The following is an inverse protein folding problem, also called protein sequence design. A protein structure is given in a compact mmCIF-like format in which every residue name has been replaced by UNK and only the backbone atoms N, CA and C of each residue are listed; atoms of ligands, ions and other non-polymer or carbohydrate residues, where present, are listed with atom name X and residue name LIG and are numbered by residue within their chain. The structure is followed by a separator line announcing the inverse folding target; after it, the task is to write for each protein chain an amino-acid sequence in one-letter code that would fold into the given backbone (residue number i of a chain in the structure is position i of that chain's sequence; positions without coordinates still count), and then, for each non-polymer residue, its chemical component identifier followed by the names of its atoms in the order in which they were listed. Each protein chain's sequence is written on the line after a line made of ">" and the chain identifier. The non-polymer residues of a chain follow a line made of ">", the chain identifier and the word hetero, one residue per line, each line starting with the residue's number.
data_IF_829848721911
#
_entry.id   IF_829848721911
#
_cell.length_a   1.000
_cell.length_b   1.000
_cell.length_c   1.000
_cell.angle_alpha   90.00
_cell.angle_beta   90.00
_cell.angle_gamma   90.00
#
_symmetry.space_group_name_H-M   'P 1'
#
loop_
_entity.id
_entity.type
_entity.pdbx_description
1 polymer ?
#
# COMPACT_ATOMS: atom_id res chain seq x y z
N UNK A 1 -16.14 15.88 -2.55
CA UNK A 1 -17.89 16.66 -3.25
C UNK A 1 -18.66 17.13 -2.28
N UNK A 2 -18.28 17.03 -0.75
CA UNK A 2 -19.37 17.56 0.44
C UNK A 2 -19.70 19.26 -0.52
N UNK A 3 -21.29 19.42 -0.35
CA UNK A 3 -21.62 20.11 -0.86
C UNK A 3 -22.13 20.52 -2.50
N UNK A 4 -21.17 19.89 -3.01
CA UNK A 4 -21.07 19.69 -4.81
C UNK A 4 -22.86 19.38 -4.93
N UNK A 5 -23.90 19.49 -6.03
CA UNK A 5 -24.94 19.22 -6.10
C UNK A 5 -25.69 18.80 -5.13
N UNK A 6 -25.93 20.08 -3.95
CA UNK A 6 -26.54 20.07 -3.14
C UNK A 6 -27.89 20.17 -3.44
N UNK A 7 -28.88 19.39 -2.66
CA UNK A 7 -30.23 19.41 -3.41
C UNK A 7 -30.50 18.92 -4.81
N UNK A 8 -29.90 18.67 -5.40
CA UNK A 8 -30.55 17.68 -6.54
C UNK A 8 -31.21 15.99 -5.73
N UNK A 9 -32.01 15.47 -6.18
CA UNK A 9 -32.51 14.32 -6.30
C UNK A 9 -31.47 12.83 -6.55
N UNK A 10 -31.70 11.97 -6.31
CA UNK A 10 -31.12 11.09 -6.73
C UNK A 10 -29.55 10.80 -7.19
N UNK A 11 -29.50 10.79 -6.60
CA UNK A 11 -26.94 11.43 -6.66
C UNK A 11 -26.32 9.95 -5.58
N UNK A 12 -25.51 9.23 -5.62
CA UNK A 12 -24.74 9.06 -5.41
C UNK A 12 -23.22 9.18 -5.36
N UNK A 13 -22.91 8.77 -4.65
CA UNK A 13 -21.23 8.92 -4.68
C UNK A 13 -20.42 7.43 -5.16
N UNK A 14 -19.66 7.25 -5.76
CA UNK A 14 -19.17 5.74 -6.05
C UNK A 14 -17.46 6.05 -5.85
N UNK A 15 -17.12 5.34 -4.77
CA UNK A 15 -15.80 5.54 -4.49
C UNK A 15 -14.84 4.69 -4.29
N UNK A 16 -13.92 4.22 -4.65
CA UNK A 16 -13.14 2.78 -5.42
C UNK A 16 -12.19 2.95 -4.02
N UNK A 17 -11.99 1.29 -3.88
CA UNK A 17 -11.25 1.31 -2.29
C UNK A 17 -9.81 0.18 -3.14
N UNK A 18 -8.85 0.40 -2.95
CA UNK A 18 -7.91 -0.76 -3.58
C UNK A 18 -6.96 -0.51 -2.36
N UNK A 19 -5.98 -1.78 -2.32
CA UNK A 19 -4.52 -1.65 -1.54
C UNK A 19 -3.05 -2.28 -2.36
N UNK A 20 -3.89 -2.64 -3.42
CA UNK A 20 -2.63 -3.20 -4.52
C UNK A 20 -1.71 -1.77 -4.71
N UNK A 21 -2.09 -1.41 -4.61
CA UNK A 21 -0.53 0.03 -4.86
C UNK A 21 -0.23 0.47 -3.40
N UNK A 22 -0.29 0.09 -2.14
CA UNK A 22 0.21 0.64 -0.74
C UNK A 22 1.52 0.28 -0.86
N UNK A 23 2.02 0.94 0.09
CA UNK A 23 3.27 0.35 0.29
C UNK A 23 3.44 -1.22 0.71
N UNK A 24 4.72 -2.04 0.61
CA UNK A 24 4.57 -3.37 1.39
C UNK A 24 4.50 -3.28 2.53
N UNK A 25 3.57 -4.18 3.41
CA UNK A 25 3.43 -4.05 4.66
C UNK A 25 2.96 -5.26 5.64
N UNK A 26 3.15 -5.32 6.18
CA UNK A 26 2.40 -6.69 7.15
C UNK A 26 0.91 -6.97 6.93
N UNK A 27 0.80 -8.01 7.07
CA UNK A 27 -0.81 -8.21 6.75
C UNK A 27 -1.46 -7.41 8.17
N UNK A 28 -1.06 -6.89 9.13
CA UNK A 28 -1.93 -6.27 10.33
C UNK A 28 -2.39 -4.89 9.73
N UNK A 29 -1.22 -3.91 8.59
CA UNK A 29 -1.32 -2.81 8.34
C UNK A 29 -2.23 -3.13 7.17
N UNK A 30 -2.56 -3.79 6.45
CA UNK A 30 -3.83 -4.23 5.20
C UNK A 30 -5.76 -4.23 5.84
N UNK A 31 -4.82 -5.17 7.45
CA UNK A 31 -6.45 -5.63 7.67
C UNK A 31 -6.65 -3.64 8.55
N UNK A 32 -6.01 -3.46 9.14
CA UNK A 32 -6.16 -2.07 9.59
C UNK A 32 -6.52 -1.04 9.07
N UNK A 33 -5.71 -1.05 7.94
CA UNK A 33 -6.26 0.28 6.99
C UNK A 33 -7.54 -0.07 5.58
N UNK A 34 -8.13 -1.78 6.27
CA UNK A 34 -9.76 -1.99 5.61
C UNK A 34 -10.40 -1.77 6.66
N UNK A 35 -10.54 -2.16 7.57
CA UNK A 35 -11.29 -1.09 9.05
C UNK A 35 -11.65 0.02 9.05
N UNK A 36 -10.43 1.00 8.96
CA UNK A 36 -10.39 2.51 9.03
C UNK A 36 -11.23 2.44 7.93
N UNK A 37 -11.39 2.64 6.50
CA UNK A 37 -12.42 2.78 5.97
C UNK A 37 -13.95 3.31 6.42
N UNK A 38 -14.28 2.50 7.41
CA UNK A 38 -15.26 2.80 7.98
C UNK A 38 -15.67 4.24 8.24
N UNK A 39 -14.58 5.12 8.85
CA UNK A 39 -14.90 6.32 9.08
C UNK A 39 -14.79 7.47 7.93
N UNK A 40 -13.73 6.49 6.95
CA UNK A 40 -13.75 7.60 5.23
C UNK A 40 -15.29 7.94 5.24
N UNK A 41 -15.91 6.63 5.17
CA UNK A 41 -16.93 6.18 4.19
C UNK A 41 -18.35 6.56 4.96
N UNK A 42 -18.04 6.86 6.60
CA UNK A 42 -19.28 7.54 7.49
C UNK A 42 -19.25 9.33 7.02
N UNK A 43 -17.87 9.62 6.68
CA UNK A 43 -17.13 10.97 6.68
C UNK A 43 -17.90 11.53 5.22
N UNK A 44 -17.26 10.55 4.23
CA UNK A 44 -18.42 10.62 2.89
C UNK A 44 -19.60 10.84 2.40
N UNK A 45 -20.49 10.27 3.65
CA UNK A 45 -22.00 9.80 3.22
C UNK A 45 -22.17 11.13 4.06
N UNK A 46 -22.16 11.72 5.33
CA UNK A 46 -22.40 12.66 6.07
C UNK A 46 -22.09 14.09 5.29
N UNK A 47 -21.36 14.98 4.18
CA UNK A 47 -21.11 15.34 3.79
C UNK A 47 -21.48 15.69 2.34
N UNK A 48 -21.61 14.73 1.49
CA UNK A 48 -22.19 14.27 0.31
C UNK A 48 -23.61 13.56 0.24
N UNK A 49 -24.28 12.73 0.60
CA UNK A 49 -25.26 11.67 0.93
C UNK A 49 -24.60 10.36 0.76
N UNK A 50 -25.68 9.58 -0.53
CA UNK A 50 -25.49 8.02 -0.35
C UNK A 50 -23.89 7.48 -0.78
N UNK A 51 -23.31 6.52 -0.23
CA UNK A 51 -22.05 6.56 -0.91
C UNK A 51 -21.92 4.98 -1.48
N UNK A 52 -21.73 4.72 -2.58
CA UNK A 52 -21.54 2.85 -2.80
C UNK A 52 -19.86 2.64 -3.16
N UNK A 53 -19.48 1.70 -2.54
CA UNK A 53 -17.92 1.04 -2.73
C UNK A 53 -18.08 0.29 -4.10
N UNK A 54 -17.94 1.03 -5.41
CA UNK A 54 -18.17 0.26 -6.44
C UNK A 54 -17.29 -0.17 -6.83
N UNK A 55 -15.89 -0.14 -6.41
CA UNK A 55 -14.79 -0.65 -6.70
C UNK A 55 -14.03 -1.34 -5.46
N UNK A 56 -13.69 -2.48 -5.54
CA UNK A 56 -12.54 -3.28 -4.23
C UNK A 56 -12.20 -4.48 -4.74
N UNK A 57 -11.29 -4.96 -4.28
CA UNK A 57 -10.83 -6.59 -5.05
C UNK A 57 -10.01 -6.84 -3.12
N UNK A 58 -9.20 -7.94 -3.49
CA UNK A 58 -8.61 -8.35 -2.23
C UNK A 58 -6.99 -8.52 -2.45
N UNK A 59 -6.61 -7.84 -3.45
CA UNK A 59 -4.91 -7.47 -3.79
C UNK A 59 -4.70 -6.70 -2.92
N UNK A 60 -3.43 -7.43 -2.22
CA UNK A 60 -2.32 -6.67 -1.54
C UNK A 60 -0.88 -5.77 -2.12
N UNK A 61 -1.04 -6.44 -3.50
CA UNK A 61 0.30 -5.77 -4.25
C UNK A 61 -0.39 -6.03 -5.74
N UNK A 62 0.37 -5.24 -6.47
CA UNK A 62 0.11 -4.92 -8.05
C UNK A 62 0.96 -6.15 -9.09
N UNK A 63 0.77 -7.18 -8.58
CA UNK A 63 1.97 -8.31 -9.49
C UNK A 63 0.96 -8.83 -10.46
N UNK A 64 -0.23 -8.32 -10.70
CA UNK A 64 -1.18 -9.46 -11.47
C UNK A 64 -0.67 -8.63 -12.62
N UNK A 65 -0.65 -9.82 -13.86
CA UNK A 65 -0.34 -9.41 -15.01
C UNK A 65 -0.78 -8.48 -15.80
N UNK A 66 -0.19 -7.19 -16.40
CA UNK A 66 -0.63 -5.93 -16.59
C UNK A 66 -1.68 -5.36 -16.12
N UNK A 67 -2.08 -5.16 -14.84
CA UNK A 67 -2.65 -4.74 -14.20
C UNK A 67 -2.74 -2.99 -14.06
N UNK A 68 -1.35 -2.54 -14.20
CA UNK A 68 -1.04 -1.15 -14.30
C UNK A 68 -1.19 -0.25 -15.73
N UNK A 69 -1.32 -1.34 -16.45
CA UNK A 69 -1.26 -1.22 -18.36
C UNK A 69 -0.58 -2.17 -19.01
N UNK A 70 -1.37 -2.29 -20.25
CA UNK A 70 -0.98 -3.16 -21.75
C UNK A 70 0.10 -2.14 -22.21
N UNK A 71 1.64 -2.04 -21.34
CA UNK A 71 2.37 -2.04 -22.52
C UNK A 71 3.87 -1.47 -21.36
N UNK A 72 3.17 -0.84 -20.63
CA UNK A 72 4.38 -0.92 -19.53
C UNK A 72 3.81 -1.15 -18.01
N UNK A 73 4.74 -1.10 -16.82
CA UNK A 73 4.78 -0.82 -15.96
C UNK A 73 4.49 0.62 -15.24
N UNK A 74 3.42 1.03 -14.22
CA UNK A 74 3.96 2.23 -13.87
C UNK A 74 5.34 2.23 -12.88
N UNK A 75 6.49 3.16 -13.47
CA UNK A 75 7.89 3.23 -13.08
C UNK A 75 7.50 3.53 -11.28
N UNK A 76 8.32 2.62 -11.25
CA UNK A 76 8.26 2.23 -9.32
C UNK A 76 7.14 0.88 -8.84
N UNK A 77 6.51 0.06 -10.01
CA UNK A 77 6.00 -0.73 -9.70
C UNK A 77 6.80 -2.28 -10.55
N UNK A 78 6.26 -3.86 -10.26
CA UNK A 78 5.45 -3.59 -8.86
C UNK A 78 6.61 -3.20 -7.57
N UNK A 79 6.04 -3.10 -6.70
CA UNK A 79 6.72 -2.46 -5.37
C UNK A 79 7.40 -4.00 -4.89
N UNK A 80 6.83 -5.17 -4.97
CA UNK A 80 7.61 -6.76 -4.35
C UNK A 80 8.02 -6.95 -5.54
N UNK A 81 8.86 -8.01 -5.73
CA UNK A 81 9.14 -9.08 -6.54
C UNK A 81 7.67 -9.85 -6.72
N UNK A 82 7.07 -10.65 -7.63
CA UNK A 82 5.98 -11.16 -7.97
C UNK A 82 5.97 -12.61 -8.31
N UNK A 83 5.30 -13.26 -8.13
CA UNK A 83 4.96 -14.73 -8.26
C UNK A 83 4.84 -15.17 -9.63
N UNK A 84 5.54 -16.21 -10.16
CA UNK A 84 5.43 -16.50 -11.56
C UNK A 84 4.33 -17.86 -11.64
N UNK A 85 3.69 -18.20 -12.72
CA UNK A 85 2.86 -19.08 -12.74
C UNK A 85 2.85 -19.83 -14.07
N UNK A 86 2.56 -20.52 -14.69
CA UNK A 86 2.29 -21.05 -15.74
C UNK A 86 1.22 -20.54 -16.76
N UNK A 87 1.65 -19.60 -17.55
CA UNK A 87 0.75 -18.85 -18.37
C UNK A 87 -0.65 -19.55 -18.71
N UNK A 88 -1.90 -19.45 -19.03
CA UNK A 88 -2.78 -20.59 -19.36
C UNK A 88 -2.84 -20.61 -20.93
N UNK A 89 -3.57 -21.70 -21.24
CA UNK A 89 -3.19 -21.49 -22.36
C UNK A 89 -4.18 -20.65 -23.57
N UNK A 90 -4.03 -20.37 -24.65
CA UNK A 90 -4.82 -19.36 -25.15
C UNK A 90 -6.23 -19.75 -25.43
N UNK A 91 -6.98 -19.28 -25.26
CA UNK A 91 -8.36 -19.28 -25.28
C UNK A 91 -9.39 -19.70 -26.36
N UNK A 92 -8.35 -18.78 -27.80
CA UNK A 92 -8.64 -18.74 -29.05
C UNK A 92 -7.39 -20.33 -29.63
N UNK A 93 -6.85 -21.14 -28.74
CA UNK A 93 -6.23 -22.09 -29.84
C UNK A 93 -5.04 -21.68 -29.60
N UNK A 94 -4.25 -22.81 -30.24
CA UNK A 94 -2.67 -23.14 -30.20
C UNK A 94 -1.95 -22.07 -31.24
N UNK A 95 -2.77 -21.73 -32.40
CA UNK A 95 -2.32 -21.09 -33.44
C UNK A 95 -2.83 -19.39 -33.09
N UNK A 96 -3.36 -19.24 -32.19
CA UNK A 96 -3.10 -17.65 -31.91
C UNK A 96 -1.17 -17.24 -32.14
N UNK A 97 -1.19 -16.22 -32.14
CA UNK A 97 -0.14 -15.55 -32.47
C UNK A 97 0.56 -15.00 -31.20
N UNK A 98 1.64 -15.49 -30.84
CA UNK A 98 2.31 -14.77 -29.64
C UNK A 98 1.31 -15.35 -27.94
N UNK A 99 0.80 -16.52 -28.56
CA UNK A 99 -0.09 -17.66 -27.52
C UNK A 99 0.17 -18.99 -27.64
N UNK A 100 0.41 -19.69 -26.57
CA UNK A 100 1.23 -19.02 -25.07
C UNK A 100 2.52 -18.66 -25.04
N UNK A 101 2.68 -17.89 -24.54
CA UNK A 101 4.58 -16.88 -24.51
C UNK A 101 5.39 -18.07 -24.30
N UNK A 102 6.00 -18.30 -25.34
CA UNK A 102 7.43 -19.09 -25.71
C UNK A 102 8.25 -19.57 -24.51
N UNK A 103 8.25 -20.61 -23.76
CA UNK A 103 8.93 -20.97 -22.48
C UNK A 103 10.20 -20.33 -22.87
N UNK A 104 10.99 -20.62 -23.93
CA UNK A 104 12.71 -20.43 -23.86
C UNK A 104 12.93 -18.89 -24.12
N UNK A 105 11.81 -18.15 -24.75
CA UNK A 105 12.15 -16.59 -24.66
C UNK A 105 12.05 -15.79 -23.27
N UNK A 106 12.61 -14.66 -22.95
CA UNK A 106 12.67 -13.91 -21.77
C UNK A 106 10.98 -12.86 -21.47
N UNK A 107 11.52 -11.54 -21.27
CA UNK A 107 9.60 -11.01 -21.37
C UNK A 107 9.79 -10.78 -23.05
N UNK A 108 8.37 -11.52 -23.44
CA UNK A 108 8.17 -11.70 -24.79
C UNK A 108 7.09 -10.42 -25.10
N UNK A 109 6.64 -10.28 -23.93
CA UNK A 109 5.84 -7.99 -24.14
C UNK A 109 4.78 -7.99 -23.05
N UNK A 110 4.57 -6.69 -21.99
CA UNK A 110 5.30 -5.66 -23.61
C UNK A 110 6.37 -5.07 -22.88
N UNK A 111 6.88 -4.80 -23.77
CA UNK A 111 7.96 -3.58 -23.75
C UNK A 111 8.18 -2.32 -23.26
N UNK A 112 7.93 -2.09 -22.26
CA UNK A 112 7.99 -1.16 -21.06
C UNK A 112 9.13 -0.84 -20.12
N UNK A 113 9.13 -0.26 -19.10
CA UNK A 113 10.35 0.22 -18.51
C UNK A 113 10.01 -0.68 -16.89
N UNK A 114 8.58 -1.39 -16.97
CA UNK A 114 8.82 -2.22 -15.70
C UNK A 114 8.48 -3.38 -16.17
N UNK A 115 8.12 -4.40 -14.97
CA UNK A 115 8.33 -5.57 -15.46
C UNK A 115 6.50 -6.34 -15.00
N UNK A 116 6.08 -6.86 -15.81
CA UNK A 116 4.73 -7.35 -15.90
C UNK A 116 4.16 -7.82 -17.00
N UNK A 117 5.33 -8.27 -17.83
CA UNK A 117 4.58 -8.87 -18.70
C UNK A 117 5.44 -10.88 -18.70
N UNK A 118 4.60 -11.92 -19.60
CA UNK A 118 5.29 -13.15 -19.89
C UNK A 118 6.20 -13.30 -19.59
N UNK A 119 7.30 -14.40 -19.35
CA UNK A 119 8.33 -14.74 -19.74
C UNK A 119 8.74 -16.15 -19.00
N UNK A 120 9.34 -16.95 -20.05
CA UNK A 120 9.71 -18.26 -20.29
C UNK A 120 8.46 -19.07 -20.13
N UNK A 121 7.37 -18.60 -20.58
CA UNK A 121 6.08 -19.19 -21.07
C UNK A 121 5.40 -19.18 -19.06
N UNK A 122 5.82 -17.87 -18.21
CA UNK A 122 5.42 -17.92 -17.15
C UNK A 122 4.65 -16.89 -16.88
N UNK A 123 3.49 -16.36 -16.10
CA UNK A 123 2.93 -14.75 -16.18
C UNK A 123 3.09 -14.78 -14.70
N UNK A 124 3.31 -12.95 -14.14
CA UNK A 124 3.58 -13.02 -13.10
C UNK A 124 1.95 -13.10 -12.43
N UNK A 125 1.47 -12.95 -11.07
CA UNK A 125 0.41 -12.99 -10.76
C UNK A 125 0.86 -12.33 -8.78
N UNK A 126 -0.16 -12.26 -8.52
CA UNK A 126 -0.58 -11.92 -6.49
C UNK A 126 0.72 -12.88 -6.11
N UNK A 127 1.75 -11.95 -4.81
CA UNK A 127 2.43 -12.90 -4.02
C UNK A 127 1.48 -13.29 -3.00
N UNK A 128 1.93 -14.57 -2.38
CA UNK A 128 1.37 -15.31 -1.30
C UNK A 128 1.82 -15.11 -0.19
N UNK A 129 1.31 -15.07 0.69
CA UNK A 129 1.22 -14.36 2.18
C UNK A 129 1.96 -15.80 2.64
N UNK A 130 3.17 -15.61 3.46
CA UNK A 130 3.91 -16.05 4.42
C UNK A 130 4.07 -16.14 5.45
N UNK A 131 4.37 -17.49 6.66
CA UNK A 131 5.04 -17.00 7.99
C UNK A 131 5.91 -18.07 8.05
N UNK A 132 7.33 -17.44 7.66
CA UNK A 132 8.23 -18.75 7.94
C UNK A 132 8.18 -19.19 6.93
N UNK A 133 8.10 -20.83 6.40
CA UNK A 133 7.86 -21.55 5.72
C UNK A 133 6.45 -21.89 5.05
N UNK A 134 5.56 -21.43 6.04
CA UNK A 134 3.81 -22.16 5.69
C UNK A 134 3.24 -20.61 5.02
N UNK A 135 2.50 -21.31 4.24
CA UNK A 135 1.78 -20.59 3.45
C UNK A 135 0.50 -20.35 3.97
N UNK A 136 -0.26 -18.73 4.19
CA UNK A 136 -1.08 -18.47 5.33
C UNK A 136 -1.37 -17.85 4.06
N UNK A 137 -1.72 -17.99 3.06
CA UNK A 137 -2.56 -16.85 2.07
C UNK A 137 -4.26 -16.84 1.83
N UNK A 138 -4.74 -18.35 2.27
CA UNK A 138 -5.81 -18.06 2.67
C UNK A 138 -6.49 -17.84 4.02
N UNK A 139 -5.79 -17.90 4.68
CA UNK A 139 -6.81 -17.39 6.19
C UNK A 139 -5.75 -15.46 5.89
N UNK A 140 -4.86 -15.00 5.40
CA UNK A 140 -5.32 -13.48 5.69
C UNK A 140 -6.26 -13.19 4.32
N UNK A 141 -6.32 -13.88 3.30
CA UNK A 141 -7.12 -13.74 2.53
C UNK A 141 -8.69 -13.49 2.85
N UNK A 142 -9.03 -14.53 3.52
CA UNK A 142 -10.01 -14.62 4.54
C UNK A 142 -10.79 -13.76 5.23
N UNK A 143 -9.83 -13.13 6.48
CA UNK A 143 -9.59 -11.95 7.42
C UNK A 143 -10.13 -11.29 6.84
N UNK A 144 -9.24 -10.43 5.28
CA UNK A 144 -9.31 -9.55 4.87
C UNK A 144 -10.47 -8.84 3.98
N UNK A 145 -11.00 -10.41 3.48
CA UNK A 145 -12.53 -9.93 2.79
C UNK A 145 -13.63 -9.44 4.08
N UNK A 146 -13.31 -10.58 5.17
CA UNK A 146 -14.23 -10.33 5.92
C UNK A 146 -14.43 -8.76 6.80
N UNK A 147 -13.18 -8.13 6.87
CA UNK A 147 -12.31 -6.89 6.98
C UNK A 147 -13.80 -5.48 6.16
N UNK A 148 -12.88 -5.97 5.02
CA UNK A 148 -13.66 -5.33 3.49
C UNK A 148 -15.34 -5.29 3.54
N UNK A 149 -16.07 -6.06 3.86
CA UNK A 149 -17.58 -6.34 3.82
C UNK A 149 -17.70 -5.46 5.00
N UNK A 150 -17.44 -5.51 6.16
CA UNK A 150 -17.98 -5.19 7.17
C UNK A 150 -17.94 -3.67 7.03
N UNK A 151 -16.63 -2.94 6.36
CA UNK A 151 -15.82 -1.99 6.66
C UNK A 151 -17.19 -1.03 5.43
N UNK A 152 -17.33 -2.04 4.63
CA UNK A 152 -17.95 -1.42 3.06
C UNK A 152 -19.12 -1.22 3.63
N UNK A 153 -20.24 -1.66 4.42
CA UNK A 153 -21.60 -2.37 4.27
C UNK A 153 -21.73 -1.49 5.45
N UNK A 154 -20.93 -0.24 5.76
CA UNK A 154 -21.32 1.52 6.84
C UNK A 154 -21.79 2.26 5.75
N UNK A 155 -21.70 2.17 4.54
CA UNK A 155 -21.99 2.79 3.31
C UNK A 155 -23.67 2.17 2.61
N UNK A 156 -23.98 2.57 1.36
CA UNK A 156 -24.89 1.88 0.77
C UNK A 156 -24.87 0.83 -0.10
N UNK A 157 -23.53 -0.32 0.69
CA UNK A 157 -23.08 -1.07 -0.11
C UNK A 157 -22.06 -1.12 -1.11
N UNK A 158 -21.58 -2.05 -1.62
CA UNK A 158 -20.32 -2.48 -2.31
C UNK A 158 -20.33 -2.95 -3.56
N UNK A 159 -19.49 -3.46 -5.04
CA UNK A 159 -19.34 -3.92 -5.62
C UNK A 159 -17.68 -4.25 -6.05
N UNK A 160 -17.71 -5.71 -5.76
CA UNK A 160 -16.00 -6.48 -6.04
C UNK A 160 -15.88 -6.53 -7.30
N UNK A 161 -15.02 -5.75 -7.79
CA UNK A 161 -14.08 -5.84 -8.53
C UNK A 161 -12.85 -7.13 -8.75
N UNK A 162 -13.14 -8.10 -9.77
CA UNK A 162 -14.30 -8.05 -10.66
C UNK A 162 -14.49 -9.93 -10.40
N UNK A 163 -15.85 -10.14 -11.10
CA UNK A 163 -16.80 -11.26 -11.26
C UNK A 163 -15.56 -12.33 -11.56
N UNK A 164 -15.05 -12.29 -12.24
CA UNK A 164 -13.85 -13.01 -12.75
C UNK A 164 -12.72 -12.67 -13.50
N UNK A 165 -11.18 -13.50 -13.13
CA UNK A 165 -10.32 -13.23 -13.75
C UNK A 165 -10.04 -14.63 -14.34
N UNK A 166 -8.43 -14.56 -15.33
CA UNK A 166 -7.87 -15.67 -15.97
C UNK A 166 -7.20 -16.29 -15.02
N UNK A 167 -6.11 -15.50 -14.29
CA UNK A 167 -5.13 -16.42 -13.51
C UNK A 167 -5.42 -15.59 -11.66
N UNK A 168 -5.48 -14.72 -11.34
CA UNK A 168 -5.76 -14.24 -9.70
C UNK A 168 -6.31 -14.38 -9.38
N UNK A 169 -6.97 -14.68 -8.13
CA UNK A 169 -7.83 -14.77 -7.21
C UNK A 169 -8.03 -13.79 -6.33
N UNK A 170 -7.26 -12.93 -6.32
CA UNK A 170 -7.55 -11.97 -5.84
C UNK A 170 -8.30 -10.72 -6.52
N UNK A 171 -8.53 -10.80 -7.24
CA UNK A 171 -9.08 -9.42 -8.54
C UNK A 171 -10.40 -10.56 -9.14
N UNK A 172 -10.64 -11.79 -8.28
CA UNK A 172 -11.36 -12.81 -8.78
C UNK A 172 -12.67 -13.00 -7.92
N UNK A 173 -14.27 -12.86 -7.99
CA UNK A 173 -15.20 -13.23 -7.08
C UNK A 173 -15.32 -14.41 -7.06
N UNK A 174 -15.23 -15.29 -8.04
CA UNK A 174 -15.40 -16.69 -8.63
C UNK A 174 -14.19 -17.71 -7.62
N UNK A 175 -13.35 -17.29 -7.65
CA UNK A 175 -11.75 -17.87 -7.81
C UNK A 175 -11.81 -17.82 -5.74
N UNK A 176 -12.57 -16.32 -5.26
CA UNK A 176 -12.06 -15.99 -4.36
C UNK A 176 -12.93 -16.97 -3.14
N UNK A 177 -13.94 -16.98 -3.82
CA UNK A 177 -15.22 -17.52 -3.41
C UNK A 177 -15.18 -19.44 -3.30
N UNK A 178 -14.06 -19.61 -4.43
CA UNK A 178 -13.62 -21.09 -4.27
C UNK A 178 -12.65 -21.58 -3.37
N UNK A 179 -11.76 -20.66 -2.76
CA UNK A 179 -10.97 -21.14 -2.05
C UNK A 179 -11.51 -20.70 -0.83
N UNK A 180 -12.64 -20.36 -0.89
CA UNK A 180 -12.96 -20.14 0.77
C UNK A 180 -13.24 -18.66 1.40
N UNK A 181 -12.13 -17.73 0.80
CA UNK A 181 -11.92 -16.20 1.55
C UNK A 181 -12.95 -15.53 1.47
N UNK A 182 -14.69 -15.42 0.46
CA UNK A 182 -15.68 -14.74 0.59
C UNK A 182 -16.58 -15.91 1.29
N UNK A 183 -17.37 -15.41 2.65
CA UNK A 183 -18.29 -16.65 2.84
C UNK A 183 -19.37 -16.69 2.28
N UNK A 184 -19.73 -18.27 1.92
CA UNK A 184 -21.09 -18.41 1.32
C UNK A 184 -22.16 -17.25 1.17
N UNK A 185 -22.45 -17.20 2.17
CA UNK A 185 -23.69 -16.02 2.43
C UNK A 185 -22.64 -15.04 3.11
N UNK A 186 -23.19 -13.81 2.44
CA UNK A 186 -22.75 -12.60 2.99
C UNK A 186 -23.47 -11.87 4.29
N UNK A 187 -24.74 -12.50 4.25
CA UNK A 187 -25.22 -12.68 6.08
C UNK A 187 -25.00 -13.44 6.72
N UNK A 188 -23.32 -14.13 6.80
CA UNK A 188 -22.92 -14.44 7.82
C UNK A 188 -22.42 -13.27 9.26
N UNK A 189 -23.86 -12.89 9.50
CA UNK A 189 -23.52 -11.83 10.71
C UNK A 189 -22.63 -11.70 11.86
N UNK A 190 -21.82 -13.03 12.05
CA UNK A 190 -21.14 -12.81 13.29
C UNK A 190 -19.66 -12.86 12.74
N UNK A 191 -18.98 -13.78 11.88
CA UNK A 191 -17.62 -13.75 10.90
C UNK A 191 -17.39 -12.07 10.49
N UNK A 192 -18.62 -11.18 9.97
CA UNK A 192 -18.45 -10.07 8.87
C UNK A 192 -18.25 -9.14 10.02
N UNK A 193 -19.75 -8.67 11.18
CA UNK A 193 -19.99 -7.50 12.17
C UNK A 193 -19.05 -8.01 13.41
N UNK A 194 -18.13 -8.51 13.45
CA UNK A 194 -16.92 -8.73 14.65
C UNK A 194 -15.71 -8.92 13.66
N UNK A 195 -15.87 -8.76 12.44
CA UNK A 195 -14.22 -8.73 11.79
C UNK A 195 -13.09 -7.64 12.23
N UNK A 196 -13.47 -6.67 12.22
CA UNK A 196 -12.44 -5.24 13.08
C UNK A 196 -13.20 -5.17 13.91
N UNK A 197 -13.06 -5.82 15.01
CA UNK A 197 -13.20 -5.47 16.06
C UNK A 197 -11.72 -5.15 17.17
N UNK A 198 -10.79 -5.96 16.50
CA UNK A 198 -9.45 -6.02 17.46
C UNK A 198 -8.71 -4.58 16.99
N UNK A 199 -8.72 -4.08 15.55
CA UNK A 199 -8.88 -3.01 14.46
C UNK A 199 -9.53 -1.94 15.44
N UNK A 200 -10.98 -1.80 15.90
CA UNK A 200 -11.27 -0.99 16.74
C UNK A 200 -11.05 -0.94 18.03
N UNK A 201 -10.80 -1.44 18.94
CA UNK A 201 -10.42 -1.71 20.31
C UNK A 201 -8.65 -0.80 20.20
N UNK A 202 -8.14 -1.11 18.56
CA UNK A 202 -6.91 -0.40 19.04
C UNK A 202 -5.63 -1.57 19.25
N UNK A 203 -6.27 -2.77 19.55
CA UNK A 203 -5.23 -3.94 20.10
C UNK A 203 -4.02 -4.53 19.17
N UNK A 204 -3.68 -2.97 18.84
CA UNK A 204 -1.86 -2.96 18.07
C UNK A 204 -0.96 -2.05 18.56
N UNK A 205 0.05 -2.10 18.67
CA UNK A 205 1.83 -1.49 18.69
C UNK A 205 2.14 -1.17 16.97
N UNK A 206 1.96 0.14 17.47
CA UNK A 206 3.08 0.79 15.92
C UNK A 206 4.02 0.72 16.61
N UNK A 207 5.22 0.21 15.80
CA UNK A 207 6.66 0.18 16.08
C UNK A 207 7.43 0.35 14.71
N UNK A 208 8.67 0.97 15.25
CA UNK A 208 9.61 1.37 14.34
C UNK A 208 10.00 0.27 13.75
N UNK A 209 10.31 0.09 12.46
CA UNK A 209 11.06 -1.09 12.03
C UNK A 209 11.81 -1.41 11.80
N UNK A 210 12.64 -2.79 12.56
CA UNK A 210 14.07 -2.42 12.64
C UNK A 210 14.87 -2.74 11.47
N UNK A 211 16.04 -2.13 11.25
CA UNK A 211 17.11 -2.24 10.80
C UNK A 211 17.13 -1.23 8.89
N UNK A 212 16.11 -0.44 9.68
CA UNK A 212 15.80 0.63 8.33
C UNK A 212 16.77 1.67 8.47
N UNK A 213 16.99 2.53 7.89
CA UNK A 213 17.92 3.72 7.88
C UNK A 213 17.80 4.74 8.75
N UNK A 214 18.47 5.18 9.53
CA UNK A 214 18.05 6.33 10.59
C UNK A 214 17.22 7.56 9.87
N UNK A 215 17.47 7.97 8.84
CA UNK A 215 16.87 8.96 8.28
C UNK A 215 15.52 9.19 7.85
N UNK A 216 15.46 7.61 7.63
CA UNK A 216 13.72 7.22 7.50
C UNK A 216 13.01 6.95 8.90
N UNK A 217 13.50 6.87 9.74
CA UNK A 217 13.25 6.76 11.12
C UNK A 217 12.85 8.05 11.40
N UNK A 218 13.73 9.01 11.46
CA UNK A 218 14.19 10.47 11.79
C UNK A 218 12.99 11.63 11.20
N UNK A 219 12.72 11.07 9.87
CA UNK A 219 11.49 11.76 9.03
C UNK A 219 10.23 11.45 9.61
N UNK A 220 10.52 10.13 9.63
CA UNK A 220 8.47 9.42 10.38
C UNK A 220 8.16 9.86 11.51
N UNK A 221 9.79 10.21 12.28
CA UNK A 221 9.27 10.85 14.02
C UNK A 221 8.78 12.27 13.77
N UNK A 222 8.99 13.34 12.91
CA UNK A 222 9.13 14.65 12.87
C UNK A 222 7.65 14.80 11.97
N UNK A 223 7.33 13.96 11.32
CA UNK A 223 6.14 14.17 10.81
C UNK A 223 4.80 14.01 12.15
N UNK A 224 5.11 12.02 12.99
CA UNK A 224 4.53 11.91 13.60
C UNK A 224 4.79 12.99 14.94
N UNK A 225 4.90 14.01 15.08
CA UNK A 225 5.59 14.75 16.24
C UNK A 225 4.69 16.23 15.40
N UNK A 226 4.31 16.12 13.72
CA UNK A 226 3.44 17.67 13.81
C UNK A 226 4.16 18.47 13.12
N UNK A 227 5.73 18.37 13.05
CA UNK A 227 7.23 19.23 13.49
C UNK A 227 6.71 20.14 14.26
N UNK A 228 6.70 19.77 15.76
CA UNK A 228 6.56 20.55 16.45
C UNK A 228 8.64 20.74 16.43
N UNK A 229 9.41 21.58 16.95
CA UNK A 229 10.28 22.10 17.22
C UNK A 229 11.63 20.42 17.93
N UNK A 230 11.70 19.76 17.50
CA UNK A 230 11.80 18.49 17.26
C UNK A 230 13.43 18.23 17.22
N UNK A 231 14.11 18.98 16.93
CA UNK A 231 15.75 19.49 16.63
C UNK A 231 16.19 18.23 17.49
N UNK A 232 15.56 17.81 18.31
CA UNK A 232 16.35 16.99 19.31
C UNK A 232 16.14 15.37 18.93
N UNK A 233 15.36 14.80 18.29
CA UNK A 233 15.50 14.03 16.88
C UNK A 233 16.67 13.62 16.16
N UNK A 234 17.32 14.65 15.81
CA UNK A 234 18.56 15.02 14.56
C UNK A 234 19.41 14.47 15.63
N UNK A 235 19.56 14.59 17.33
CA UNK A 235 21.02 14.29 18.03
C UNK A 235 20.69 12.28 18.48
N UNK A 236 19.45 12.11 18.10
CA UNK A 236 19.46 10.26 18.24
C UNK A 236 19.93 9.36 17.20
N UNK A 237 20.59 8.11 17.86
CA UNK A 237 21.24 7.41 17.32
C UNK A 237 20.82 5.88 17.18
N UNK A 238 20.91 4.74 17.22
CA UNK A 238 21.07 3.32 17.23
C UNK A 238 19.40 3.19 18.13
N UNK A 239 20.15 2.36 18.86
CA UNK A 239 18.86 1.88 20.03
C UNK A 239 18.38 3.00 20.63
N UNK A 240 18.28 4.15 20.91
CA UNK A 240 18.20 5.28 21.45
C UNK A 240 17.21 6.37 20.39
N UNK A 241 17.53 6.16 19.23
CA UNK A 241 16.31 6.10 18.63
C UNK A 241 15.14 5.81 17.92
N UNK A 242 15.61 4.34 17.96
CA UNK A 242 14.16 3.28 17.98
C UNK A 242 13.65 2.91 18.71
N UNK A 243 13.98 3.17 20.23
CA UNK A 243 13.03 3.30 21.24
C UNK A 243 12.11 4.63 21.59
N UNK A 244 12.87 5.97 20.93
CA UNK A 244 11.94 7.01 21.15
C UNK A 244 11.03 6.79 20.00
N UNK A 245 11.81 6.46 18.46
CA UNK A 245 10.94 6.08 17.34
C UNK A 245 9.17 5.38 17.85
N UNK A 246 9.46 3.74 18.91
CA UNK A 246 8.80 3.48 19.15
C UNK A 246 7.59 3.86 19.86
N UNK A 247 7.72 4.36 20.68
CA UNK A 247 6.91 5.45 21.71
C UNK A 247 5.97 6.52 20.55
N UNK A 248 7.01 7.29 19.86
CA UNK A 248 6.64 8.65 19.12
C UNK A 248 5.54 7.83 17.85
N UNK A 249 5.77 6.94 17.37
CA UNK A 249 4.33 6.40 16.46
C UNK A 249 3.36 5.55 17.05
N UNK A 250 3.91 4.68 18.03
CA UNK A 250 2.75 4.23 18.73
C UNK A 250 1.76 5.52 19.63
N UNK A 251 2.28 6.61 20.13
CA UNK A 251 1.12 7.75 20.75
C UNK A 251 0.71 8.18 19.39
N UNK A 252 1.34 8.63 18.07
CA UNK A 252 0.64 9.12 17.10
C UNK A 252 -0.73 8.67 16.30
N UNK A 253 -0.23 7.01 16.17
CA UNK A 253 -1.46 5.80 15.22
C UNK A 253 -2.40 5.69 16.46
N UNK A 254 -2.36 5.76 18.10
CA UNK A 254 -3.25 5.28 18.72
C UNK A 254 -4.58 6.68 18.96
N UNK A 255 -3.56 8.18 19.08
CA UNK A 255 -4.62 8.89 18.59
C UNK A 255 -5.29 9.61 17.52
N UNK A 256 -4.67 8.70 16.30
CA UNK A 256 -5.02 9.57 14.65
C UNK A 256 -5.62 7.95 14.33
N UNK A 257 -5.82 6.78 14.73
CA UNK A 257 -6.16 5.79 14.39
C UNK A 257 -8.03 5.95 13.88
N UNK A 258 -8.90 6.31 14.59
CA UNK A 258 -9.94 6.76 14.73
C UNK A 258 -10.39 7.36 13.54
N UNK A 259 -9.38 8.88 12.93
CA UNK A 259 -8.88 9.73 11.53
C UNK A 259 -8.70 8.94 10.61
N UNK A 260 -8.38 7.71 10.57
CA UNK A 260 -7.73 6.65 9.58
C UNK A 260 -5.94 7.75 9.20
N UNK A 261 -5.27 8.04 10.12
CA UNK A 261 -4.10 7.55 10.85
C UNK A 261 -3.19 6.16 10.67
N UNK A 262 -1.88 6.73 9.85
CA UNK A 262 -1.87 5.24 9.25
C UNK A 262 -0.18 4.86 10.14
N UNK A 263 0.54 3.77 10.51
CA UNK A 263 1.62 3.19 11.05
C UNK A 263 3.03 3.05 9.97
N UNK A 264 2.40 3.26 8.91
CA UNK A 264 3.64 3.37 7.94
C UNK A 264 4.22 3.88 8.29
N UNK A 265 4.35 5.19 7.93
CA UNK A 265 5.38 6.95 8.40
C UNK A 265 6.28 6.70 7.04
N UNK A 266 6.20 6.05 6.07
CA UNK A 266 7.05 6.27 4.98
C UNK A 266 7.50 4.80 4.98
N UNK A 267 7.01 3.66 5.32
CA UNK A 267 7.79 2.62 5.83
C UNK A 267 8.84 2.59 6.97
N UNK A 268 8.57 3.75 7.30
CA UNK A 268 9.44 3.55 9.08
C UNK A 268 8.78 3.00 10.20
N UNK A 269 7.37 2.23 10.26
CA UNK A 269 6.84 1.82 10.93
C UNK A 269 5.79 0.68 11.08
N UNK A 270 5.32 0.04 11.88
CA UNK A 270 4.42 -1.49 11.21
C UNK A 270 3.58 -1.44 12.18
N UNK A 271 2.64 -2.16 12.26
CA UNK A 271 1.66 -2.78 13.29
C UNK A 271 1.82 -4.08 13.67
N UNK A 272 2.09 -4.28 15.01
CA UNK A 272 2.28 -5.69 15.53
C UNK A 272 0.77 -5.78 16.79
N UNK A 273 0.15 -6.90 16.70
CA UNK A 273 -1.24 -7.01 17.73
C UNK A 273 -0.03 -6.87 18.94
N UNK A 274 -0.94 -6.73 19.99
CA UNK A 274 -1.17 -6.51 21.30
C UNK A 274 -1.25 -7.91 21.98
N UNK A 275 -0.22 -8.72 22.53
CA UNK A 275 -0.01 -10.35 22.74
C UNK A 275 -1.12 -10.26 23.95
N UNK A 276 -2.06 -10.97 24.22
CA UNK A 276 -3.06 -10.46 25.63
C UNK A 276 -1.81 -11.18 26.50
N UNK A 277 -1.45 -10.21 27.72
CA UNK A 277 -0.94 -10.68 28.46
C UNK A 277 -2.15 -11.51 29.45
N UNK A 278 -2.14 -12.68 28.79
CA UNK A 278 -3.07 -13.55 29.83
C UNK A 278 -2.58 -13.11 31.31
N UNK A 279 -3.09 -12.90 32.17
CA UNK A 279 -2.87 -12.53 33.89
C UNK A 279 -2.26 -13.87 34.27
N UNK A 280 -0.75 -13.42 34.81
CA UNK A 280 0.04 -14.13 35.05
C UNK A 280 0.39 -13.08 36.23
N UNK A 281 0.43 -12.98 37.70
CA UNK A 281 0.43 -12.17 38.10
C UNK A 281 2.14 -11.50 38.50
N UNK A 282 1.94 -10.30 38.75
CA UNK A 282 3.82 -9.88 39.39
C UNK A 282 3.59 -8.47 39.22
N UNK A 283 2.97 -7.51 40.30
CA UNK A 283 2.63 -6.29 40.53
C UNK A 283 3.87 -5.48 39.82
N UNK A 284 3.48 -4.10 39.05
CA UNK A 284 4.04 -2.64 38.91
C UNK A 284 3.33 -1.95 38.75
N UNK A 285 3.46 -1.28 39.80
CA UNK A 285 3.15 -0.18 40.82
C UNK A 285 4.09 0.94 39.91
N UNK A 286 3.35 1.84 39.22
CA UNK A 286 3.43 2.89 38.68
C UNK A 286 4.67 4.21 39.63
N UNK A 287 5.71 4.42 39.40
CA UNK A 287 6.62 5.31 40.08
C UNK A 287 8.17 5.83 39.38
N UNK A 288 7.95 6.99 38.11
CA UNK A 288 8.74 7.87 38.27
C UNK A 288 9.27 9.13 39.36
N UNK A 289 10.06 9.58 39.25
CA UNK A 289 11.63 9.26 39.72
C UNK A 289 12.40 9.76 40.82
N UNK A 290 13.15 9.06 41.89
CA UNK A 290 14.44 10.07 42.44
C UNK A 290 15.42 9.50 42.24
N UNK A 291 16.92 9.66 42.02
CA UNK A 291 17.69 9.89 42.44
C UNK A 291 18.54 10.24 43.80
N UNK A 292 19.74 9.91 44.15
CA UNK A 292 20.73 9.52 44.65
C UNK A 292 20.85 8.80 46.07
N UNK A 293 21.71 7.56 46.33
CA UNK A 293 22.81 7.26 47.08
C UNK A 293 23.56 5.76 46.83
N UNK A 294 24.48 6.07 47.12
CA UNK A 294 25.44 4.87 46.45
C UNK A 294 25.32 3.89 47.84
N UNK A 295 25.77 2.61 47.02
CA UNK A 295 26.74 1.57 47.69
C UNK A 295 26.55 0.02 47.29
N UNK A 296 27.76 -0.80 46.66
CA UNK A 296 27.88 -1.82 47.03
C UNK A 296 26.86 -2.90 46.53
N UNK A 297 27.52 -3.94 45.52
CA UNK A 297 28.98 -4.84 45.63
C UNK A 297 28.79 -5.85 44.11
N UNK A 298 29.91 -4.97 43.58
CA UNK A 298 29.54 -6.09 41.87
C UNK A 298 30.40 -7.45 42.54
N UNK A 299 30.09 -8.73 42.09
CA UNK A 299 30.36 -9.86 41.74
C UNK A 299 31.20 -10.22 40.08
N UNK A 300 32.20 -10.15 39.87
CA UNK A 300 32.67 -10.31 38.45
C UNK A 300 32.62 -11.82 38.34
N UNK A 301 31.89 -12.14 36.98
CA UNK A 301 31.93 -13.30 36.08
C UNK A 301 32.42 -12.71 34.77
N UNK A 302 33.79 -13.22 34.19
CA UNK A 302 34.65 -13.44 33.59
C UNK A 302 34.13 -13.81 31.97
N UNK A 303 33.75 -13.77 31.21
CA UNK A 303 34.01 -14.12 29.88
C UNK A 303 35.22 -14.85 28.78
N UNK A 304 35.14 -15.56 28.10
CA UNK A 304 36.26 -15.72 27.58
C UNK A 304 36.32 -14.98 25.97
N UNK A 305 37.76 -14.38 26.42
CA UNK A 305 38.03 -13.26 24.65
C UNK A 305 38.63 -15.03 23.93
N UNK A 306 38.25 -14.32 22.68
CA UNK A 306 38.06 -14.87 21.43
C UNK A 306 39.21 -14.07 20.80
N UNK A 307 40.77 -14.46 20.23
CA UNK A 307 41.99 -14.25 19.71
C UNK A 307 41.74 -13.67 18.24
N UNK A 308 41.81 -12.03 18.38
CA UNK A 308 42.13 -11.85 16.74
C UNK A 308 43.02 -12.01 16.10
N UNK A 309 43.18 -12.65 14.87
CA UNK A 309 44.05 -12.51 14.41
C UNK A 309 44.59 -11.36 13.16
N UNK A 310 45.89 -11.55 12.95
CA UNK A 310 46.60 -9.94 12.27
C UNK A 310 45.69 -10.22 10.70
N UNK A 311 45.28 -9.47 9.85
CA UNK A 311 45.23 -9.76 8.41
C UNK A 311 46.71 -9.69 7.97
N UNK A 312 46.69 -10.98 7.41
CA UNK A 312 48.03 -11.05 6.51
C UNK A 312 48.25 -9.67 5.37
N UNK A 313 49.70 -9.29 5.21
CA UNK A 313 50.11 -8.33 4.09
C UNK A 313 50.30 -8.49 3.16
N UNK A 314 49.66 -9.73 2.28
CA UNK A 314 49.17 -10.00 1.34
C UNK A 314 47.53 -10.07 1.07
N UNK A 315 46.85 -9.66 1.91
CA UNK A 315 45.43 -9.11 1.85
C UNK A 315 45.12 -7.93 1.32
N UNK A 316 45.80 -6.98 2.39
CA UNK A 316 45.98 -5.57 2.50
C UNK A 316 46.64 -5.55 0.97
N UNK A 317 47.87 -5.75 0.39
CA UNK A 317 48.29 -5.76 -0.43
C UNK A 317 47.03 -6.18 -2.06
N UNK A 318 46.25 -6.88 -2.05
CA UNK A 318 45.16 -7.29 -2.79
C UNK A 318 44.23 -6.09 -3.08
N UNK A 319 44.10 -5.65 -2.22
CA UNK A 319 43.15 -4.56 -1.80
C UNK A 319 43.23 -3.26 -2.56
N UNK A 320 44.76 -2.89 -2.30
CA UNK A 320 45.06 -1.66 -3.02
C UNK A 320 45.40 -1.89 -4.46
N UNK A 321 45.96 -3.50 -5.10
CA UNK A 321 45.73 -3.52 -5.99
C UNK A 321 44.41 -3.32 -6.88
N UNK A 322 43.42 -3.83 -6.13
CA UNK A 322 42.05 -3.93 -6.53
C UNK A 322 41.34 -2.24 -6.87
N UNK A 323 41.67 -1.62 -6.19
CA UNK A 323 41.37 -0.35 -5.99
C UNK A 323 42.14 0.40 -7.17
N UNK A 324 43.44 0.01 -7.15
CA UNK A 324 44.33 0.72 -8.74
C UNK A 324 43.42 0.36 -10.29
N UNK A 325 43.03 -0.97 -10.39
CA UNK A 325 42.15 -1.43 -11.58
C UNK A 325 40.95 -0.69 -11.53
N UNK A 326 40.12 -0.92 -10.71
CA UNK A 326 39.17 -0.05 -10.86
C UNK A 326 39.03 1.44 -11.01
N UNK A 327 40.27 2.77 -9.97
CA UNK A 327 40.45 3.78 -10.52
C UNK A 327 40.76 3.67 -12.12
N UNK A 328 41.46 2.90 -12.38
CA UNK A 328 42.03 2.98 -13.74
C UNK A 328 41.13 2.26 -15.14
N UNK A 329 39.94 1.69 -14.93
CA UNK A 329 39.07 1.35 -15.38
C UNK A 329 37.70 3.01 -15.58
N UNK A 330 37.54 3.13 -14.46
CA UNK A 330 37.10 4.49 -14.44
C UNK A 330 37.22 5.51 -15.19
N UNK A 331 38.69 6.10 -15.28
CA UNK A 331 39.02 7.09 -16.05
C UNK A 331 39.41 6.44 -18.14
N UNK A 332 39.13 5.18 -18.24
CA UNK A 332 39.14 5.02 -19.39
C UNK A 332 37.68 4.94 -20.17
N UNK A 333 36.68 4.82 -18.59
CA UNK A 333 34.58 4.77 -19.32
C UNK A 333 34.79 6.34 -19.35
N UNK A 334 35.06 7.46 -18.71
CA UNK A 334 35.43 9.13 -18.77
C UNK A 334 35.57 9.33 -19.98
N UNK A 335 36.93 8.97 -20.17
CA UNK A 335 37.56 9.34 -22.19
C UNK A 335 37.04 9.06 -22.91
N UNK A 336 35.86 8.27 -23.02
CA UNK A 336 35.19 7.52 -24.16
C UNK A 336 34.26 8.09 -24.38
N UNK A 337 33.07 8.73 -23.47
CA UNK A 337 31.96 9.52 -23.48
C UNK A 337 32.46 11.19 -23.95
N UNK A 338 33.26 11.41 -24.16
CA UNK A 338 33.24 12.82 -24.37
C UNK A 338 33.81 13.27 -26.13
N UNK A 339 33.99 12.32 -26.59
CA UNK A 339 33.75 12.03 -28.30
C UNK A 339 32.58 11.98 -29.01
N UNK A 340 31.36 12.20 -28.81
CA UNK A 340 30.29 11.99 -29.13
C UNK A 340 29.39 13.11 -29.23
N UNK A 341 29.44 14.51 -30.28
CA UNK A 341 29.15 15.53 -30.38
C UNK A 341 28.30 15.37 -31.92
N UNK A 342 26.70 15.71 -31.69
CA UNK A 342 25.98 16.25 -32.42
C UNK A 342 25.82 15.86 -33.81
N UNK A 343 24.77 15.13 -34.14
CA UNK A 343 23.90 15.29 -35.63
C UNK A 343 22.39 15.15 -35.38
N UNK A 344 21.58 16.00 -35.02
CA UNK A 344 20.18 15.54 -35.35
C UNK A 344 19.23 15.89 -36.57
N UNK A 345 18.52 14.47 -37.29
CA UNK A 345 18.12 14.40 -38.47
C UNK A 345 16.76 14.48 -38.19
N UNK A 346 15.94 16.01 -38.49
CA UNK A 346 14.78 15.56 -38.50
C UNK A 346 13.78 15.20 -39.91
N UNK A 347 12.80 14.79 -39.34
CA UNK A 347 12.10 13.26 -39.81
C UNK A 347 10.91 13.95 -40.09
N UNK A 348 10.25 14.85 -41.44
CA UNK A 348 8.72 15.01 -41.64
C UNK A 348 8.08 13.48 -41.74
N UNK A 349 6.90 14.01 -40.46
CA UNK A 349 5.67 13.36 -40.81
C UNK A 349 4.46 13.62 -41.60
N UNK A 350 4.77 12.80 -42.45
CA UNK A 350 3.86 13.13 -43.80
C UNK A 350 2.64 12.32 -42.81
N UNK A 351 1.42 13.44 -43.14
CA UNK A 351 -0.27 12.77 -42.66
C UNK A 351 -1.41 11.72 -43.49
N UNK A 352 -1.16 10.64 -43.15
CA UNK A 352 -2.55 10.08 -43.98
C UNK A 352 -3.24 8.51 -43.38
N UNK A 353 -3.68 8.75 -42.42
CA UNK A 353 -4.90 7.68 -42.44
C UNK A 353 -5.82 7.98 -41.99
N UNK A 354 -7.08 7.13 -42.72
CA UNK A 354 -8.65 7.97 -43.23
C UNK A 354 -9.38 7.60 -42.01
N UNK A 355 -10.21 8.57 -41.57
CA UNK A 355 -11.17 8.51 -40.48
C UNK A 355 -12.24 7.58 -41.05
N UNK A 356 -13.09 6.92 -39.97
CA UNK A 356 -14.65 5.64 -40.39
C UNK A 356 -15.37 6.91 -40.38
N UNK A 357 -16.28 6.88 -41.20
CA UNK A 357 -17.73 7.51 -41.12
C UNK A 357 -18.42 6.47 -40.20
N UNK A 358 -19.06 7.46 -39.51
CA UNK A 358 -20.08 6.95 -38.00
C UNK A 358 -21.82 7.42 -38.46
N UNK A 359 -22.58 7.18 -39.31
CA UNK A 359 -23.76 7.15 -39.16
C UNK A 359 -24.61 7.55 -37.92
N UNK A 360 -25.10 8.72 -37.68
CA UNK A 360 -25.93 8.81 -36.17
C UNK A 360 -27.60 8.95 -37.21
N UNK A 361 -28.15 7.64 -36.48
CA UNK A 361 -29.60 7.88 -36.91
C UNK A 361 -30.76 8.70 -35.66
N UNK A 362 -31.26 9.30 -35.99
CA UNK A 362 -31.92 10.33 -35.53
C UNK A 362 -32.92 10.02 -34.11
N UNK A 363 -32.82 10.50 -32.88
CA UNK A 363 -33.86 10.55 -31.97
C UNK A 363 -33.95 11.69 -31.95
N UNK A 364 -35.63 12.45 -32.01
CA UNK A 364 -36.40 13.26 -31.88
C UNK A 364 -36.92 13.18 -30.21
N UNK A 365 -36.52 14.43 -29.86
CA UNK A 365 -36.91 14.43 -28.18
C UNK A 365 -38.47 15.19 -28.22
N UNK A 366 -39.18 14.10 -27.37
CA UNK A 366 -40.80 14.23 -26.99
C UNK A 366 -40.90 15.55 -25.96
N UNK A 367 -41.82 16.23 -26.33
CA UNK A 367 -41.89 17.67 -25.00
C UNK A 367 -42.20 17.45 -23.68
N UNK A 368 -41.07 18.61 -23.08
CA UNK A 368 -41.75 18.54 -21.35
C UNK A 368 -42.73 19.40 -21.12
N UNK A 369 -44.13 18.90 -20.27
CA UNK A 369 -44.69 19.86 -19.47
C UNK A 369 -44.23 19.73 -18.03
N UNK A 370 -44.20 21.35 -18.03
CA UNK A 370 -43.79 22.32 -16.28
C UNK A 370 -45.12 22.10 -16.00
N UNK A 371 -44.99 21.54 -14.72
CA UNK A 371 -45.79 21.95 -13.57
C UNK A 371 -45.15 22.70 -12.55
N UNK A 372 -45.68 24.35 -12.22
CA UNK A 372 -45.05 25.30 -11.11
C UNK A 372 -46.32 24.96 -9.73
N UNK A 373 -45.78 25.19 -8.88
CA UNK A 373 -46.01 25.88 -7.51
C UNK A 373 -45.48 25.14 -6.31
N UNK A 374 -45.37 25.57 -5.03
CA UNK A 374 -45.41 26.83 -4.65
C UNK A 374 -43.99 27.25 -3.58
N UNK A 375 -42.91 28.01 -3.77
CA UNK A 375 -42.35 28.35 -2.35
C UNK A 375 -43.17 29.06 -0.68
N UNK A 376 -42.51 28.49 0.22
CA UNK A 376 -42.30 28.81 1.79
C UNK A 376 -41.37 27.85 2.25
N UNK A 377 -40.87 28.52 3.39
CA UNK A 377 -40.86 29.18 4.41
C UNK A 377 -39.30 29.27 4.50
N UNK A 378 -38.52 30.47 4.95
CA UNK A 378 -37.33 30.81 5.84
C UNK A 378 -37.49 30.16 7.44
N UNK A 379 -36.63 29.67 7.94
CA UNK A 379 -35.75 30.49 9.08
C UNK A 379 -34.48 29.89 9.00
N UNK A 380 -33.77 30.52 10.21
CA UNK A 380 -32.88 30.32 10.36
C UNK A 380 -31.68 28.88 10.72
N UNK A 381 -29.92 29.50 10.65
CA UNK A 381 -29.33 30.78 11.61
C UNK A 381 -28.60 30.21 13.07
N UNK A 382 -27.36 29.56 12.65
CA UNK A 382 -26.40 29.21 13.50
C UNK A 382 -25.11 29.41 13.16
N UNK A 383 -23.95 29.33 14.03
CA UNK A 383 -22.74 29.75 13.40
C UNK A 383 -21.79 28.32 12.82
N UNK A 384 -21.23 28.24 11.83
CA UNK A 384 -19.99 26.84 12.01
C UNK A 384 -18.86 27.88 12.52
N UNK A 385 -18.05 27.31 13.07
CA UNK A 385 -16.50 27.51 13.31
C UNK A 385 -15.55 26.88 12.02
N UNK A 386 -15.04 28.26 11.42
CA UNK A 386 -13.94 27.41 10.67
C UNK A 386 -12.90 27.00 11.15
N UNK A 387 -12.16 25.74 10.56
CA UNK A 387 -10.77 25.32 10.79
C UNK A 387 -10.38 25.22 9.48
N UNK A 388 -8.72 25.44 9.40
CA UNK A 388 -8.33 25.90 8.36
C UNK A 388 -7.85 25.17 7.66
N UNK A 389 -8.06 25.11 5.93
CA UNK A 389 -8.08 24.41 5.15
C UNK A 389 -6.05 24.03 4.46
N UNK A 390 -5.98 23.14 4.48
CA UNK A 390 -4.21 22.67 4.39
C UNK A 390 -4.24 22.42 2.88
N UNK A 391 -3.55 22.73 2.20
CA UNK A 391 -3.26 22.20 0.46
C UNK A 391 -3.44 21.04 -0.37
N UNK A 392 -4.08 21.58 -1.50
CA UNK A 392 -4.15 20.84 -2.93
C UNK A 392 -2.48 20.49 -2.90
N UNK A 393 -2.07 18.88 -2.96
CA UNK A 393 -1.30 18.36 -4.08
C UNK A 393 -1.67 18.88 -5.29
N UNK A 394 -1.04 19.30 -6.36
CA UNK A 394 -0.82 18.51 -7.62
C UNK A 394 -0.96 18.13 -8.46
N UNK A 395 -1.07 17.44 -9.28
CA UNK A 395 -1.10 15.91 -10.42
C UNK A 395 -0.13 17.13 -11.52
#
# INVERSE_FOLDING_TARGET
>A
WGGFMAGCPDIAMDTHIYQAWNNPANKEAFFTNACEQKARIIEMERVFGPVVVGEFSLATDNCAMWLNGFNDNLPGYPKLPCKFVQCPKPYMGSDQPGAPPDPTKPIQQPYGTGTSGPSFGLCPVDIDWVDGDEDVTDDVMTALAAKKFHAFETGHGYYFWNFRSELEPQWSFLKARKRGWIPESLQDVETISSACEKEDKGLYYCLARRGIFEITLKNGMLYATHGENATWIQGLHGDTLVQAADRIFNNYWQTNRDLGGTCDFGGAAELHPMHNVSQGGGNESTTQPKSPAASVSVVSESAPESPRTPLSVTTILFCILLAALVAAGARRFLQRNKGLGHSTPSLELSSAWPQPRMRASGYSPVATTSVELPQTARRSGAPNKLMPASYQTQV
#
